data_IF_550947138897
#
_entry.id   IF_550947138897
#
_cell.length_a   1.000
_cell.length_b   1.000
_cell.length_c   1.000
_cell.angle_alpha   90.00
_cell.angle_beta   90.00
_cell.angle_gamma   90.00
#
_symmetry.space_group_name_H-M   'P 1'
#
loop_
_entity.id
_entity.type
_entity.pdbx_description
1 polymer ?
#
# COMPACT_ATOMS: atom_id res chain seq x y z
N UNK A 1 -17.99 -34.64 -56.49
CA UNK A 1 -17.26 -34.34 -57.26
C UNK A 1 -17.39 -33.32 -58.40
N UNK A 2 -17.02 -32.48 -58.63
CA UNK A 2 -17.10 -31.19 -57.65
C UNK A 2 -17.57 -30.95 -56.54
N UNK A 3 -18.13 -29.74 -55.99
CA UNK A 3 -17.21 -28.07 -56.21
C UNK A 3 -17.02 -27.69 -54.74
N UNK A 4 -16.78 -26.50 -54.13
CA UNK A 4 -16.99 -26.08 -53.25
C UNK A 4 -17.12 -24.46 -53.33
N UNK A 5 -18.16 -24.07 -52.42
CA UNK A 5 -18.28 -22.46 -52.61
C UNK A 5 -17.77 -22.14 -50.74
N UNK A 6 -16.36 -21.06 -50.87
CA UNK A 6 -16.56 -20.41 -50.04
C UNK A 6 -16.84 -18.82 -49.72
N UNK A 7 -17.55 -19.01 -48.51
CA UNK A 7 -18.01 -17.79 -48.21
C UNK A 7 -17.20 -16.78 -46.93
N UNK A 8 -16.58 -15.59 -48.04
CA UNK A 8 -16.17 -14.35 -47.33
C UNK A 8 -16.98 -13.76 -46.65
N UNK A 9 -16.81 -13.29 -45.18
CA UNK A 9 -17.43 -12.16 -44.55
C UNK A 9 -17.28 -10.76 -45.27
N UNK A 10 -18.27 -10.61 -45.87
CA UNK A 10 -18.10 -8.54 -46.08
C UNK A 10 -18.02 -7.40 -45.46
N UNK A 11 -17.10 -6.66 -45.60
CA UNK A 11 -16.92 -5.44 -44.54
C UNK A 11 -18.03 -4.94 -44.08
N UNK A 12 -18.01 -4.54 -42.72
CA UNK A 12 -19.31 -3.71 -41.93
C UNK A 12 -18.15 -2.64 -42.11
N UNK A 13 -17.86 -1.64 -42.08
CA UNK A 13 -17.73 -0.02 -41.77
C UNK A 13 -18.48 0.15 -40.35
N UNK A 14 -16.81 0.23 -39.33
CA UNK A 14 -17.74 0.41 -38.04
C UNK A 14 -17.73 1.81 -38.23
N UNK A 15 -18.77 2.77 -38.81
CA UNK A 15 -18.27 4.20 -37.84
C UNK A 15 -18.17 4.61 -36.40
N UNK A 16 -17.57 5.72 -36.21
CA UNK A 16 -17.82 5.66 -34.44
C UNK A 16 -16.75 4.81 -33.33
N UNK A 17 -15.59 5.33 -33.25
CA UNK A 17 -14.45 5.10 -32.22
C UNK A 17 -13.36 6.39 -31.99
N UNK A 18 -13.94 7.68 -31.95
CA UNK A 18 -12.82 8.66 -32.09
C UNK A 18 -13.65 9.84 -30.72
N UNK A 19 -14.76 9.69 -30.82
CA UNK A 19 -15.81 11.25 -30.74
C UNK A 19 -15.33 10.58 -28.59
N UNK A 20 -15.36 9.42 -28.44
CA UNK A 20 -15.55 8.84 -26.71
C UNK A 20 -14.48 9.33 -25.78
N UNK A 21 -13.35 9.23 -26.54
CA UNK A 21 -12.13 9.41 -25.85
C UNK A 21 -11.54 11.08 -25.14
N UNK A 22 -12.03 11.91 -25.72
CA UNK A 22 -11.35 13.39 -25.29
C UNK A 22 -11.80 13.68 -23.86
N UNK A 23 -13.65 13.33 -23.44
CA UNK A 23 -13.78 14.08 -21.83
C UNK A 23 -12.98 13.67 -20.52
N UNK A 24 -12.42 12.63 -20.68
CA UNK A 24 -11.56 12.54 -19.80
C UNK A 24 -10.10 13.01 -19.51
N UNK A 25 -9.73 13.25 -20.58
CA UNK A 25 -8.55 14.19 -20.85
C UNK A 25 -8.59 15.81 -20.25
N UNK A 26 -9.72 16.14 -20.96
CA UNK A 26 -10.10 17.35 -21.14
C UNK A 26 -10.62 18.14 -19.66
N UNK A 27 -11.24 17.03 -18.42
CA UNK A 27 -11.50 17.22 -17.51
C UNK A 27 -10.37 17.27 -16.68
N UNK A 28 -9.55 16.56 -16.78
CA UNK A 28 -8.46 16.18 -16.17
C UNK A 28 -7.56 17.14 -15.84
N UNK A 29 -7.08 18.21 -17.44
CA UNK A 29 -6.77 19.41 -17.14
C UNK A 29 -7.43 20.10 -16.41
N UNK A 30 -8.44 20.60 -16.81
CA UNK A 30 -9.50 22.25 -16.35
C UNK A 30 -9.26 21.46 -14.52
N UNK A 31 -9.41 20.64 -14.11
CA UNK A 31 -9.13 19.96 -12.65
C UNK A 31 -7.81 19.98 -12.38
N UNK A 32 -6.87 20.20 -13.14
CA UNK A 32 -5.32 20.39 -12.42
C UNK A 32 -5.41 21.40 -12.87
N UNK A 33 -5.31 22.38 -13.60
CA UNK A 33 -5.75 24.36 -13.74
C UNK A 33 -6.61 24.45 -12.52
N UNK A 34 -7.52 24.24 -11.63
CA UNK A 34 -8.52 24.60 -11.11
C UNK A 34 -7.84 24.54 -9.50
N UNK A 35 -7.50 23.27 -9.54
CA UNK A 35 -6.13 23.10 -8.29
C UNK A 35 -4.91 24.44 -7.86
N UNK A 36 -4.35 24.55 -9.18
CA UNK A 36 -3.33 25.34 -9.12
C UNK A 36 -4.03 26.63 -8.71
N UNK A 37 -5.35 27.13 -9.37
CA UNK A 37 -5.63 28.46 -9.46
C UNK A 37 -6.21 28.86 -7.85
N UNK A 38 -6.68 27.03 -7.41
CA UNK A 38 -7.45 27.45 -6.20
C UNK A 38 -6.14 27.12 -4.71
N UNK A 39 -4.62 26.97 -5.09
CA UNK A 39 -3.42 26.97 -4.65
C UNK A 39 -3.09 28.61 -4.22
N UNK A 40 -2.94 29.08 -5.88
CA UNK A 40 -2.41 30.24 -5.44
C UNK A 40 -3.21 31.17 -5.00
N UNK A 41 -4.75 31.29 -4.84
CA UNK A 41 -5.79 32.41 -4.43
C UNK A 41 -5.81 32.18 -3.09
N UNK A 42 -5.37 31.19 -2.35
CA UNK A 42 -5.17 30.69 -0.78
C UNK A 42 -3.93 31.31 -0.54
N UNK A 43 -2.59 31.51 -1.46
CA UNK A 43 -1.38 32.30 -1.06
C UNK A 43 -1.23 33.57 -1.10
N UNK A 44 -2.28 34.51 -1.99
CA UNK A 44 -2.29 35.38 -2.22
C UNK A 44 -3.09 36.55 -1.61
N UNK A 45 -3.70 36.07 -0.37
CA UNK A 45 -4.60 36.42 0.77
C UNK A 45 -3.76 37.43 1.48
N UNK A 46 -2.92 38.88 1.32
CA UNK A 46 -2.89 40.03 2.38
C UNK A 46 -4.11 40.00 2.59
N UNK A 47 -4.38 40.28 3.52
CA UNK A 47 -5.83 40.68 4.79
C UNK A 47 -5.02 42.36 5.79
N UNK A 48 -5.04 43.03 5.09
CA UNK A 48 -4.53 44.25 6.06
C UNK A 48 -5.34 44.59 7.24
N UNK A 49 -4.88 44.39 8.28
CA UNK A 49 -6.01 45.02 9.50
C UNK A 49 -5.54 46.19 9.77
N UNK A 50 -6.81 46.94 9.44
CA UNK A 50 -7.07 48.20 10.17
C UNK A 50 -8.27 48.70 11.21
N UNK A 51 -7.88 48.69 12.18
CA UNK A 51 -8.92 49.19 13.44
C UNK A 51 -8.35 49.55 14.58
N UNK A 52 -8.20 50.17 15.20
CA UNK A 52 -8.08 50.49 16.88
C UNK A 52 -9.00 50.24 18.09
N UNK A 53 -9.04 50.09 18.62
CA UNK A 53 -9.73 49.87 19.98
C UNK A 53 -8.90 49.48 20.87
N UNK A 54 -8.96 50.37 22.13
CA UNK A 54 -7.99 50.00 23.63
C UNK A 54 -8.40 49.69 24.54
N UNK A 55 -8.31 48.65 25.31
CA UNK A 55 -7.98 48.72 26.81
C UNK A 55 -9.54 48.32 27.70
N UNK A 56 -9.52 47.78 28.57
CA UNK A 56 -8.69 47.88 29.86
C UNK A 56 -8.25 46.48 30.31
N UNK A 57 -7.31 46.80 31.46
CA UNK A 57 -6.46 45.49 31.89
C UNK A 57 -7.24 45.05 33.32
N UNK A 58 -6.87 44.05 34.05
CA UNK A 58 -6.76 43.64 35.89
C UNK A 58 -5.73 42.36 35.54
N UNK A 59 -5.19 42.28 37.05
CA UNK A 59 -4.10 41.99 36.96
C UNK A 59 -4.06 40.48 38.09
N UNK A 60 -3.30 39.53 37.90
CA UNK A 60 -3.06 38.02 38.36
C UNK A 60 -3.44 37.12 37.56
N UNK A 61 -2.88 35.72 38.05
CA UNK A 61 -1.79 35.25 39.02
C UNK A 61 -0.38 34.77 38.16
N UNK A 62 0.93 35.20 38.84
CA UNK A 62 1.70 34.48 38.51
C UNK A 62 2.38 33.20 39.31
N UNK A 63 1.87 31.55 38.08
CA UNK A 63 2.53 30.55 38.45
C UNK A 63 3.28 29.88 37.20
N UNK A 64 5.12 29.95 37.74
CA UNK A 64 5.46 29.14 36.46
C UNK A 64 5.48 27.76 36.66
N UNK A 65 5.16 27.20 35.34
CA UNK A 65 5.41 26.10 34.86
C UNK A 65 5.85 26.36 33.44
N UNK A 66 7.15 25.50 33.56
CA UNK A 66 8.17 25.74 32.60
C UNK A 66 7.29 24.87 31.38
N UNK A 67 6.71 25.46 30.76
CA UNK A 67 6.39 24.72 29.04
C UNK A 67 7.65 24.14 28.35
N UNK A 68 7.92 23.14 27.81
CA UNK A 68 9.12 22.84 27.20
C UNK A 68 8.04 22.48 25.94
N UNK A 69 8.55 23.50 24.80
CA UNK A 69 7.72 23.74 23.72
C UNK A 69 7.84 22.62 22.57
N UNK A 70 6.36 21.60 22.73
CA UNK A 70 6.47 20.67 21.93
C UNK A 70 5.81 21.68 20.06
N UNK A 71 6.82 21.09 19.10
CA UNK A 71 6.76 21.60 17.89
C UNK A 71 5.56 21.25 17.30
N UNK A 72 4.60 21.34 17.25
CA UNK A 72 3.12 20.81 16.55
C UNK A 72 3.02 21.24 14.92
N UNK A 73 2.54 20.49 14.39
CA UNK A 73 1.73 20.47 12.88
C UNK A 73 1.37 22.37 12.88
N UNK A 74 0.51 22.64 11.60
CA UNK A 74 -0.02 23.94 11.58
C UNK A 74 -1.62 23.46 12.54
N UNK A 75 -1.15 24.30 14.01
CA UNK A 75 -3.16 24.05 14.60
C UNK A 75 -4.04 24.49 14.40
N UNK A 76 -3.97 25.28 13.07
CA UNK A 76 -5.20 25.32 12.07
C UNK A 76 -5.32 24.58 11.05
N UNK A 77 -5.79 23.60 10.55
CA UNK A 77 -5.89 22.95 9.06
C UNK A 77 -6.96 24.26 9.14
N UNK A 78 -7.82 24.89 7.27
CA UNK A 78 -8.14 25.85 8.10
C UNK A 78 -9.63 25.66 7.64
N UNK A 79 -10.72 26.07 7.79
CA UNK A 79 -12.37 25.33 7.68
C UNK A 79 -12.39 24.79 6.60
N UNK A 80 -12.29 25.49 5.51
CA UNK A 80 -12.52 25.13 4.21
C UNK A 80 -11.64 23.90 3.65
N UNK A 81 -10.52 23.28 4.57
CA UNK A 81 -9.91 21.80 4.17
C UNK A 81 -10.57 21.28 5.45
N UNK A 82 -11.58 21.51 6.44
CA UNK A 82 -11.86 20.22 7.37
C UNK A 82 -12.62 19.74 6.86
N UNK A 83 -13.95 20.70 6.06
CA UNK A 83 -15.18 19.70 5.25
C UNK A 83 -15.09 19.55 4.10
N UNK A 84 -15.41 18.93 3.13
CA UNK A 84 -15.78 18.70 2.56
C UNK A 84 -16.45 19.57 1.70
N UNK A 85 -16.68 19.67 0.31
CA UNK A 85 -17.73 20.39 -1.12
C UNK A 85 -19.42 20.06 -0.77
N UNK A 86 -19.28 19.05 0.14
CA UNK A 86 -20.93 18.30 0.56
C UNK A 86 -21.19 18.82 2.23
N UNK A 87 -20.19 19.40 2.45
CA UNK A 87 -20.61 20.25 3.79
C UNK A 87 -19.43 19.04 5.01
N UNK A 88 -19.97 17.57 4.43
CA UNK A 88 -19.46 16.85 5.41
C UNK A 88 -18.28 16.80 5.97
N UNK A 89 -17.95 16.22 7.56
CA UNK A 89 -16.59 16.26 8.30
C UNK A 89 -14.99 15.23 7.18
N UNK A 90 -14.23 16.46 6.73
CA UNK A 90 -12.77 15.47 6.35
C UNK A 90 -12.24 14.81 7.61
N UNK A 91 -11.54 16.12 7.93
CA UNK A 91 -10.79 16.12 9.22
C UNK A 91 -11.66 15.40 10.39
N UNK A 92 -11.02 14.38 10.94
CA UNK A 92 -11.66 13.28 11.89
C UNK A 92 -11.10 12.90 13.01
N UNK A 93 -9.59 13.45 13.25
CA UNK A 93 -8.80 13.77 14.33
C UNK A 93 -7.84 15.17 14.08
N UNK A 94 -7.25 15.87 15.02
CA UNK A 94 -6.28 16.98 14.99
C UNK A 94 -5.90 17.15 16.02
N UNK A 95 -4.39 16.36 15.86
CA UNK A 95 -3.79 16.64 17.29
C UNK A 95 -2.42 16.93 16.68
N UNK A 96 -1.48 17.78 17.86
CA UNK A 96 -0.33 18.63 17.61
C UNK A 96 0.65 17.14 16.47
N UNK A 97 0.53 16.04 16.71
CA UNK A 97 1.42 14.82 15.97
C UNK A 97 0.80 13.78 15.18
N UNK A 98 -0.54 14.34 15.12
CA UNK A 98 -1.63 13.40 13.91
C UNK A 98 -2.49 13.79 13.74
N UNK A 99 -2.81 13.63 12.17
CA UNK A 99 -4.21 14.42 11.85
C UNK A 99 -5.02 13.40 11.19
N UNK A 100 -6.06 12.68 11.10
CA UNK A 100 -6.41 11.97 10.51
C UNK A 100 -7.69 12.66 9.33
N UNK A 101 -7.59 11.87 8.29
CA UNK A 101 -8.78 12.66 7.32
C UNK A 101 -9.29 11.33 6.97
N UNK A 102 -10.86 11.13 6.58
CA UNK A 102 -11.29 9.91 5.95
C UNK A 102 -12.05 10.51 4.71
N UNK A 103 -12.97 9.33 4.36
CA UNK A 103 -13.03 8.98 3.20
C UNK A 103 -14.66 8.83 3.06
N UNK A 104 -15.69 9.68 3.02
CA UNK A 104 -16.86 9.62 2.74
C UNK A 104 -17.15 7.96 2.24
N UNK A 105 -16.12 7.17 0.96
CA UNK A 105 -16.63 5.96 0.66
C UNK A 105 -16.42 5.07 1.24
N UNK A 106 -16.38 4.97 2.71
CA UNK A 106 -16.38 4.00 3.90
C UNK A 106 -17.44 3.26 3.48
N UNK A 107 -18.47 4.02 3.73
CA UNK A 107 -20.29 3.09 3.79
C UNK A 107 -20.12 2.43 2.48
N UNK A 108 -19.96 3.11 1.49
CA UNK A 108 -20.09 2.51 -0.14
C UNK A 108 -19.03 1.57 -0.56
N UNK A 109 -17.89 1.14 0.31
CA UNK A 109 -17.20 0.03 0.28
C UNK A 109 -17.45 -1.10 0.56
N UNK A 110 -18.10 -0.43 2.22
CA UNK A 110 -19.15 -1.81 2.82
C UNK A 110 -19.74 -2.08 1.82
N UNK A 111 -20.58 -1.63 1.62
CA UNK A 111 -21.82 -2.26 0.60
C UNK A 111 -21.63 -2.92 -0.64
N UNK A 112 -20.13 -3.06 -0.67
CA UNK A 112 -19.26 -3.76 -2.38
C UNK A 112 -18.26 -4.75 -1.92
N UNK A 113 -18.80 -5.49 -0.58
CA UNK A 113 -17.98 -6.84 -0.30
C UNK A 113 -16.63 -6.08 -0.35
N UNK A 114 -16.03 -5.00 1.09
CA UNK A 114 -15.32 -4.96 1.39
C UNK A 114 -14.12 -6.05 1.91
N UNK A 115 -13.71 -6.88 1.61
CA UNK A 115 -12.95 -8.02 2.13
C UNK A 115 -11.40 -7.75 2.55
N UNK A 116 -10.71 -6.69 2.09
CA UNK A 116 -9.52 -6.31 2.60
C UNK A 116 -8.92 -5.14 2.89
N UNK A 117 -8.42 -4.41 3.31
CA UNK A 117 -7.59 -3.32 3.91
C UNK A 117 -5.78 -3.23 3.95
N UNK A 118 -5.59 -2.57 2.86
CA UNK A 118 -3.92 -2.08 2.54
C UNK A 118 -3.89 -0.96 3.06
N UNK A 119 -3.01 -1.33 3.93
CA UNK A 119 -2.10 -0.02 4.73
C UNK A 119 -0.42 0.07 4.50
N UNK A 120 -0.15 1.42 4.14
CA UNK A 120 1.22 1.93 3.37
C UNK A 120 1.89 3.22 3.69
N UNK A 121 2.99 3.25 4.02
CA UNK A 121 3.48 4.68 4.66
C UNK A 121 4.72 5.12 3.69
N UNK A 122 4.37 6.43 3.92
CA UNK A 122 4.98 7.15 2.69
C UNK A 122 5.71 8.71 3.57
N UNK A 123 6.83 8.40 3.70
CA UNK A 123 7.92 9.04 4.40
C UNK A 123 8.62 9.80 3.66
N UNK A 124 8.01 10.08 2.18
CA UNK A 124 8.88 11.11 1.51
C UNK A 124 8.10 12.09 0.66
N UNK A 125 7.20 12.73 1.38
CA UNK A 125 5.81 13.64 1.30
C UNK A 125 5.37 14.16 2.25
N UNK A 126 6.06 13.88 3.17
CA UNK A 126 5.96 14.49 4.65
C UNK A 126 5.70 16.20 4.22
N UNK A 127 4.47 16.70 5.12
CA UNK A 127 4.38 18.57 5.01
C UNK A 127 5.45 18.99 5.49
N UNK A 128 5.79 19.76 4.91
CA UNK A 128 7.13 21.15 5.41
C UNK A 128 6.83 21.85 6.93
N UNK A 129 7.08 21.57 7.75
CA UNK A 129 7.17 22.65 9.07
C UNK A 129 7.69 23.54 8.66
N UNK A 130 7.22 24.72 9.14
CA UNK A 130 7.79 26.16 9.21
C UNK A 130 9.09 26.32 9.46
N UNK A 131 9.84 27.39 8.50
CA UNK A 131 10.95 27.41 8.49
C UNK A 131 11.62 28.02 10.17
N UNK A 132 12.27 27.90 10.85
CA UNK A 132 12.70 28.18 12.35
C UNK A 132 11.53 26.95 13.22
N UNK A 133 11.15 25.92 12.92
CA UNK A 133 10.09 24.82 13.49
C UNK A 133 11.44 24.20 14.34
N UNK A 134 11.27 23.66 15.44
CA UNK A 134 12.52 23.32 16.23
C UNK A 134 12.26 21.41 15.22
N UNK A 135 11.36 21.01 15.45
CA UNK A 135 11.11 19.92 14.16
C UNK A 135 11.33 19.50 13.65
N UNK A 136 12.40 19.08 12.37
CA UNK A 136 12.38 18.82 11.15
C UNK A 136 11.39 17.70 11.06
N UNK A 137 9.98 17.71 10.10
CA UNK A 137 9.25 16.60 9.61
C UNK A 137 9.98 15.25 8.72
N UNK A 138 11.19 14.78 8.99
CA UNK A 138 11.74 14.03 8.09
C UNK A 138 11.97 12.79 9.33
N UNK A 139 11.12 12.45 10.54
CA UNK A 139 11.29 11.36 10.82
C UNK A 139 9.82 10.69 10.51
N UNK A 140 8.74 11.73 10.50
CA UNK A 140 7.37 11.01 9.76
C UNK A 140 6.67 10.70 8.91
N UNK A 141 5.34 10.91 8.47
CA UNK A 141 4.68 9.84 7.18
C UNK A 141 3.76 10.42 7.42
N UNK A 142 3.09 10.40 5.80
CA UNK A 142 1.88 10.59 5.37
C UNK A 142 2.09 9.01 5.43
N UNK A 143 0.90 8.27 6.02
CA UNK A 143 -0.28 6.57 6.24
C UNK A 143 -1.39 6.58 5.04
N UNK A 144 -1.48 6.02 5.00
CA UNK A 144 -2.66 5.43 4.09
C UNK A 144 -3.43 4.41 4.08
N UNK A 145 -4.54 3.99 4.48
CA UNK A 145 -5.83 2.92 4.27
C UNK A 145 -6.31 2.78 2.87
N UNK A 146 -6.21 1.71 2.54
CA UNK A 146 -7.25 1.42 1.27
C UNK A 146 -7.85 0.03 1.23
N UNK A 147 -8.91 0.07 1.34
CA UNK A 147 -9.95 -0.99 0.94
C UNK A 147 -10.59 -1.49 -0.12
N UNK A 148 -10.83 -2.58 -0.43
CA UNK A 148 -10.40 -3.49 -1.55
C UNK A 148 -11.94 -4.45 -1.79
N UNK A 149 -13.00 -3.97 -2.59
CA UNK A 149 -14.17 -4.04 -2.97
C UNK A 149 -14.09 -5.29 -3.86
N UNK A 150 -15.30 -5.83 -4.02
CA UNK A 150 -15.57 -7.03 -4.78
C UNK A 150 -14.90 -6.48 -6.32
N UNK A 151 -14.47 -7.83 -7.11
CA UNK A 151 -13.66 -7.71 -8.14
C UNK A 151 -12.68 -6.88 -7.88
N UNK A 152 -12.09 -6.99 -7.37
CA UNK A 152 -10.98 -6.47 -6.80
C UNK A 152 -10.62 -4.80 -7.05
N UNK A 153 -11.43 -4.25 -7.27
CA UNK A 153 -11.58 -2.42 -6.95
C UNK A 153 -11.48 -2.36 -5.44
N UNK A 154 -10.23 -0.78 -5.62
CA UNK A 154 -9.48 -0.33 -4.68
C UNK A 154 -9.96 1.22 -4.44
N UNK A 155 -10.35 1.21 -3.18
CA UNK A 155 -10.51 3.11 -2.66
C UNK A 155 -9.43 3.58 -1.78
N UNK A 156 -8.81 4.44 -1.81
CA UNK A 156 -8.48 5.13 -0.24
C UNK A 156 -9.79 5.42 0.52
N UNK A 157 -9.44 5.47 1.97
CA UNK A 157 -10.67 5.43 2.37
C UNK A 157 -10.16 5.88 3.83
N UNK A 158 -8.81 6.16 4.30
CA UNK A 158 -8.52 7.34 5.20
C UNK A 158 -6.81 7.70 4.71
N UNK A 159 -6.42 8.54 4.81
CA UNK A 159 -5.30 8.85 5.11
C UNK A 159 -4.91 9.88 6.40
N UNK A 160 -4.03 10.06 6.89
CA UNK A 160 -2.95 10.09 8.02
C UNK A 160 -1.68 10.59 7.73
N UNK A 161 -1.39 12.00 8.47
CA UNK A 161 -0.31 12.65 8.49
C UNK A 161 0.29 12.64 9.99
N UNK A 162 1.46 11.79 10.58
CA UNK A 162 1.80 11.49 11.38
C UNK A 162 3.70 12.01 11.75
N UNK A 163 3.32 12.58 12.76
CA UNK A 163 5.09 12.99 13.22
C UNK A 163 5.56 11.50 13.23
N UNK A 164 4.99 10.80 14.32
CA UNK A 164 5.55 9.47 14.94
C UNK A 164 4.71 7.96 14.21
N UNK A 165 5.61 6.93 14.82
CA UNK A 165 5.46 5.82 14.12
C UNK A 165 5.23 4.56 15.11
N UNK A 166 4.40 5.50 16.69
CA UNK A 166 4.56 4.32 17.65
C UNK A 166 2.69 3.52 17.21
N UNK A 167 3.11 2.37 18.27
CA UNK A 167 1.88 1.65 18.27
C UNK A 167 0.38 2.11 18.32
N UNK A 168 0.85 3.23 19.23
CA UNK A 168 -0.59 4.02 19.65
C UNK A 168 -1.38 4.90 18.89
N UNK A 169 -0.16 5.95 17.86
CA UNK A 169 -0.29 6.16 16.74
C UNK A 169 -1.85 5.70 15.80
N UNK A 170 -0.61 4.09 15.67
CA UNK A 170 -1.26 3.46 14.88
C UNK A 170 -3.04 3.00 14.89
N UNK A 171 -2.88 2.53 16.71
CA UNK A 171 -4.17 2.55 17.17
C UNK A 171 -5.31 3.67 16.96
N UNK A 172 -5.09 4.30 17.36
CA UNK A 172 -5.67 5.65 16.55
C UNK A 172 -6.51 5.78 15.44
N UNK A 173 -5.26 5.68 14.32
CA UNK A 173 -5.94 5.56 12.99
C UNK A 173 -6.47 4.11 12.65
N UNK A 174 -6.38 3.23 12.89
CA UNK A 174 -7.34 2.05 13.28
C UNK A 174 -8.43 2.01 13.64
N UNK A 175 -8.50 2.59 15.25
CA UNK A 175 -9.96 2.51 15.82
C UNK A 175 -10.67 3.34 14.47
N UNK A 176 -10.30 4.91 14.34
CA UNK A 176 -11.29 5.50 13.59
C UNK A 176 -11.76 5.15 12.27
N UNK A 177 -10.89 4.23 11.65
CA UNK A 177 -11.33 3.16 10.75
C UNK A 177 -12.41 2.52 11.10
N UNK A 178 -12.32 1.73 11.89
CA UNK A 178 -12.95 0.45 12.40
C UNK A 178 -14.43 1.01 12.94
N UNK A 179 -14.30 1.68 13.37
CA UNK A 179 -15.69 2.87 14.02
C UNK A 179 -16.41 2.93 13.05
N UNK A 180 -16.04 3.63 11.89
CA UNK A 180 -16.68 4.00 10.80
C UNK A 180 -16.97 2.82 9.65
N UNK A 181 -16.32 2.11 9.91
CA UNK A 181 -16.85 0.63 9.01
C UNK A 181 -18.12 -0.06 10.04
N UNK A 182 -17.78 0.30 11.53
CA UNK A 182 -19.16 -0.75 11.76
C UNK A 182 -20.45 -0.01 11.86
N UNK A 183 -20.39 1.78 11.88
CA UNK A 183 -21.38 2.74 11.53
C UNK A 183 -21.94 2.21 9.96
N UNK A 184 -21.25 1.48 9.33
CA UNK A 184 -21.70 1.59 7.69
C UNK A 184 -22.00 0.56 7.66
N UNK A 185 -21.67 -1.10 8.74
CA UNK A 185 -22.16 -2.37 8.57
C UNK A 185 -23.39 -2.27 9.38
N UNK A 186 -23.60 -1.31 10.30
CA UNK A 186 -24.76 -1.49 11.19
C UNK A 186 -26.27 -1.18 10.57
N UNK A 187 -25.88 0.32 10.10
CA UNK A 187 -26.58 1.31 9.31
C UNK A 187 -26.91 0.70 7.79
N UNK A 188 -26.67 -0.49 7.45
CA UNK A 188 -27.02 -1.68 6.05
C UNK A 188 -27.45 -2.62 6.70
N UNK A 189 -27.59 -3.44 7.93
CA UNK A 189 -28.12 -4.19 8.46
C UNK A 189 -27.34 -5.51 7.79
N UNK A 190 -25.71 -5.24 7.72
CA UNK A 190 -24.91 -6.35 7.46
C UNK A 190 -24.00 -6.70 8.63
N UNK A 191 -23.30 -8.46 8.03
CA UNK A 191 -22.44 -8.93 8.91
C UNK A 191 -21.29 -8.58 8.95
N UNK A 192 -20.30 -8.68 10.09
CA UNK A 192 -18.72 -8.29 10.01
C UNK A 192 -17.74 -8.81 8.87
N UNK A 193 -17.67 -8.15 7.70
CA UNK A 193 -16.73 -8.73 7.00
C UNK A 193 -15.58 -10.04 7.22
N UNK A 194 -14.87 -10.61 6.70
CA UNK A 194 -13.80 -11.18 7.01
C UNK A 194 -12.57 -10.72 6.53
N UNK A 195 -12.05 -10.05 6.82
CA UNK A 195 -11.22 -9.14 6.51
C UNK A 195 -9.54 -9.59 6.83
N UNK A 196 -9.04 -9.02 5.38
CA UNK A 196 -7.73 -9.17 5.16
C UNK A 196 -7.19 -8.25 5.52
N UNK A 197 -5.94 -7.91 6.27
CA UNK A 197 -4.86 -6.60 6.63
C UNK A 197 -3.99 -6.95 6.52
N UNK A 198 -3.43 -6.10 4.95
CA UNK A 198 -1.99 -6.29 4.37
C UNK A 198 -1.34 -5.24 4.97
N UNK A 199 0.01 -4.74 5.12
CA UNK A 199 0.50 -4.51 5.90
C UNK A 199 2.28 -5.02 5.76
N UNK A 200 3.01 -3.29 6.01
CA UNK A 200 4.24 -3.73 5.93
C UNK A 200 4.77 -4.14 7.10
N UNK A 201 6.24 -4.90 7.20
CA UNK A 201 6.84 -5.13 8.27
C UNK A 201 7.18 -4.29 9.43
N UNK A 202 6.52 -3.16 9.52
CA UNK A 202 6.80 -2.26 10.79
C UNK A 202 5.55 -2.92 12.21
N UNK A 203 6.48 -3.18 12.71
CA UNK A 203 5.65 -3.96 14.32
C UNK A 203 4.59 -3.29 14.96
N UNK A 204 5.10 -1.44 14.87
CA UNK A 204 3.65 -1.06 15.20
C UNK A 204 2.42 -0.78 14.59
N UNK A 205 2.35 -1.08 13.52
CA UNK A 205 1.54 -1.00 12.21
C UNK A 205 0.96 -2.24 12.49
N UNK A 206 1.84 -3.61 12.55
CA UNK A 206 1.13 -5.17 12.89
C UNK A 206 0.51 -5.32 13.69
N UNK A 207 1.36 -4.98 15.39
CA UNK A 207 0.32 -4.81 16.72
C UNK A 207 -1.10 -4.34 16.54
N UNK A 208 -0.91 -2.84 16.23
CA UNK A 208 -2.24 -2.11 16.60
C UNK A 208 -3.26 -2.65 15.71
N UNK A 209 -3.37 -3.50 14.11
CA UNK A 209 -4.40 -3.66 13.46
C UNK A 209 -4.43 -5.28 13.96
N UNK A 210 -3.59 -6.18 14.38
CA UNK A 210 -4.27 -7.19 15.23
C UNK A 210 -4.72 -6.84 16.45
N UNK A 211 -4.67 -5.76 17.88
CA UNK A 211 -5.28 -4.79 18.74
C UNK A 211 -7.01 -4.38 18.04
N UNK A 212 -7.00 -3.86 17.25
CA UNK A 212 -7.89 -3.53 16.40
C UNK A 212 -9.21 -4.45 15.60
N UNK A 213 -7.90 -5.30 14.88
CA UNK A 213 -9.04 -6.25 13.64
C UNK A 213 -8.66 -7.26 14.62
N UNK A 214 -9.20 -8.21 15.76
CA UNK A 214 -8.91 -9.45 16.07
C UNK A 214 -9.39 -10.69 15.53
N UNK A 215 -10.43 -10.14 14.41
CA UNK A 215 -11.17 -11.28 13.94
C UNK A 215 -10.48 -11.55 12.25
N UNK A 216 -9.36 -10.38 12.04
CA UNK A 216 -9.04 -10.60 10.71
C UNK A 216 -7.66 -10.88 10.56
N UNK A 217 -7.27 -11.64 9.15
CA UNK A 217 -5.99 -12.13 8.70
C UNK A 217 -5.32 -11.16 8.45
N UNK A 218 -4.12 -10.45 9.44
CA UNK A 218 -3.20 -9.73 9.47
C UNK A 218 -1.75 -10.31 8.83
N UNK A 219 -1.50 -9.72 7.67
CA UNK A 219 -0.93 -10.33 6.45
C UNK A 219 0.58 -9.23 6.17
N UNK A 220 1.77 -9.56 5.82
CA UNK A 220 2.51 -8.84 5.46
C UNK A 220 2.82 -8.97 4.18
N UNK A 221 3.01 -7.69 3.04
CA UNK A 221 2.74 -7.02 1.51
C UNK A 221 4.60 -8.21 0.96
N UNK A 222 3.76 -9.19 0.37
CA UNK A 222 5.10 -9.72 -0.71
C UNK A 222 6.18 -8.50 -1.47
N UNK A 223 5.35 -7.66 -1.66
CA UNK A 223 6.82 -6.63 -2.31
C UNK A 223 7.72 -6.31 -1.07
N UNK A 224 7.06 -5.90 -0.34
CA UNK A 224 7.76 -5.34 0.55
C UNK A 224 9.30 -6.74 1.43
N UNK A 225 8.71 -7.78 1.51
CA UNK A 225 9.27 -8.57 1.79
C UNK A 225 10.05 -8.98 0.91
N UNK A 226 9.87 -9.14 -0.52
CA UNK A 226 10.77 -9.04 -1.52
C UNK A 226 12.18 -8.17 -1.51
N UNK A 227 11.57 -6.56 -0.91
CA UNK A 227 12.49 -5.72 -0.83
C UNK A 227 13.57 -5.61 0.15
N UNK A 228 12.93 -6.27 1.88
CA UNK A 228 13.51 -6.46 2.81
C UNK A 228 14.80 -7.73 2.74
N UNK A 229 14.57 -8.76 1.82
CA UNK A 229 14.94 -9.90 1.30
C UNK A 229 16.22 -9.19 0.72
N UNK A 230 15.79 -8.37 -0.31
CA UNK A 230 16.90 -8.29 -1.56
C UNK A 230 17.90 -7.28 -0.87
N UNK A 231 17.33 -6.70 -0.43
CA UNK A 231 18.01 -5.23 0.26
C UNK A 231 19.43 -5.77 1.30
N UNK A 232 18.69 -7.13 2.25
CA UNK A 232 19.91 -7.71 3.23
C UNK A 232 20.99 -8.30 2.25
N UNK A 233 20.45 -9.06 1.21
CA UNK A 233 21.09 -9.79 0.40
C UNK A 233 22.17 -8.60 -0.19
N UNK A 234 22.22 -7.54 -0.65
CA UNK A 234 22.92 -6.63 -1.19
C UNK A 234 23.97 -6.46 0.41
N UNK A 235 23.29 -5.53 0.79
CA UNK A 235 23.91 -5.80 2.10
C UNK A 235 25.16 -6.55 2.61
N UNK A 236 24.99 -8.22 2.79
CA UNK A 236 25.80 -9.01 2.95
C UNK A 236 26.61 -9.25 1.89
N UNK A 237 26.81 -8.31 0.75
CA UNK A 237 27.78 -8.78 -0.35
C UNK A 237 27.29 -9.75 -1.75
N UNK A 238 26.29 -10.42 -1.58
CA UNK A 238 26.07 -11.42 -2.27
C UNK A 238 25.79 -11.50 -3.13
N UNK A 239 25.05 -10.31 -3.73
CA UNK A 239 24.87 -9.53 -5.13
C UNK A 239 25.28 -10.04 -6.54
N UNK A 240 27.25 -10.35 -5.78
CA UNK A 240 28.30 -10.09 -6.86
C UNK A 240 28.39 -11.71 -7.19
N UNK A 241 27.94 -12.81 -6.08
CA UNK A 241 27.98 -14.27 -6.16
C UNK A 241 26.81 -14.15 -7.84
N UNK A 242 25.70 -13.88 -7.45
CA UNK A 242 24.58 -13.92 -8.72
C UNK A 242 24.88 -13.02 -9.87
N UNK A 243 25.16 -12.38 -10.46
CA UNK A 243 25.80 -12.00 -11.63
C UNK A 243 27.72 -11.36 -11.68
N UNK A 244 27.97 -11.22 -12.85
CA UNK A 244 29.21 -10.69 -13.10
C UNK A 244 30.50 -11.99 -13.14
N UNK A 245 31.62 -11.72 -12.89
CA UNK A 245 32.94 -12.50 -12.71
C UNK A 245 32.79 -13.56 -11.85
N UNK A 246 32.12 -12.89 -10.65
CA UNK A 246 32.47 -13.75 -9.34
C UNK A 246 30.80 -14.75 -9.38
N UNK A 247 30.13 -14.98 -10.32
CA UNK A 247 29.12 -15.52 -10.40
C UNK A 247 29.12 -17.16 -9.94
N UNK A 248 28.58 -17.57 -9.18
CA UNK A 248 28.44 -19.35 -8.50
C UNK A 248 27.03 -19.28 -8.97
N UNK A 249 27.13 -20.92 -9.49
CA UNK A 249 26.52 -21.32 -10.09
C UNK A 249 24.64 -21.55 -9.08
N UNK A 250 25.63 -22.48 -7.65
CA UNK A 250 24.64 -22.86 -6.52
C UNK A 250 24.41 -21.57 -5.87
N UNK A 251 25.03 -20.64 -5.41
CA UNK A 251 24.16 -19.20 -4.94
C UNK A 251 23.42 -18.66 -6.29
N UNK A 252 23.65 -18.99 -7.08
CA UNK A 252 22.03 -18.17 -8.22
C UNK A 252 21.05 -19.43 -7.97
N UNK A 253 21.13 -20.83 -7.51
CA UNK A 253 20.12 -21.83 -7.62
C UNK A 253 19.57 -21.58 -6.20
N UNK A 254 20.25 -21.52 -5.18
CA UNK A 254 19.66 -21.25 -3.99
C UNK A 254 19.46 -20.07 -3.79
N UNK A 255 19.49 -18.85 -4.00
CA UNK A 255 18.90 -17.63 -4.13
C UNK A 255 17.02 -17.39 -4.67
N UNK A 256 17.25 -18.31 -5.59
CA UNK A 256 16.19 -18.57 -6.43
C UNK A 256 15.20 -19.58 -6.00
N UNK A 257 15.29 -20.42 -5.18
CA UNK A 257 14.73 -21.49 -4.10
C UNK A 257 14.27 -20.66 -2.44
N UNK A 258 15.14 -20.09 -2.40
CA UNK A 258 14.27 -18.96 -1.43
C UNK A 258 13.53 -18.17 -1.87
N UNK A 259 14.07 -17.52 -3.27
CA UNK A 259 12.39 -16.33 -3.32
C UNK A 259 11.46 -16.80 -3.66
N UNK A 260 11.37 -18.55 -3.96
CA UNK A 260 9.78 -18.92 -4.19
C UNK A 260 9.21 -19.48 -3.36
N UNK A 261 10.03 -19.47 -1.92
CA UNK A 261 9.39 -19.79 -0.58
C UNK A 261 7.94 -18.91 0.00
N UNK A 262 7.55 -17.82 -0.24
CA UNK A 262 6.78 -17.20 -0.16
C UNK A 262 5.04 -17.55 -0.85
N UNK A 263 5.45 -18.64 -1.69
CA UNK A 263 4.61 -19.28 -2.80
C UNK A 263 4.49 -21.28 -1.96
N UNK A 264 5.09 -20.87 -1.19
CA UNK A 264 5.32 -22.64 -0.45
C UNK A 264 4.35 -23.18 1.04
N UNK A 265 3.76 -23.90 0.91
CA UNK A 265 3.06 -24.68 1.67
C UNK A 265 3.83 -24.55 2.81
N UNK A 266 3.66 -23.78 4.24
CA UNK A 266 4.59 -24.29 5.64
C UNK A 266 5.11 -25.38 5.95
N UNK A 267 4.28 -26.73 5.36
CA UNK A 267 4.54 -28.41 5.93
C UNK A 267 5.45 -28.47 5.23
N UNK A 268 5.69 -27.76 4.27
CA UNK A 268 6.71 -28.58 2.60
C UNK A 268 8.25 -27.86 3.12
N UNK A 269 8.01 -26.79 3.64
CA UNK A 269 9.64 -26.44 4.26
C UNK A 269 10.81 -27.49 4.78
N UNK A 270 10.32 -28.41 5.28
CA UNK A 270 10.71 -29.42 5.75
C UNK A 270 11.62 -30.48 4.20
N UNK A 271 11.09 -29.93 2.93
CA UNK A 271 12.05 -30.40 1.68
C UNK A 271 12.89 -29.18 1.05
N UNK A 272 13.14 -28.15 1.44
CA UNK A 272 13.77 -27.20 1.37
C UNK A 272 15.40 -27.37 1.78
N UNK A 273 16.45 -27.50 0.73
CA UNK A 273 17.51 -27.79 1.65
C UNK A 273 18.21 -26.42 1.44
N UNK A 274 17.92 -25.43 0.81
CA UNK A 274 18.48 -23.86 0.43
C UNK A 274 18.02 -23.38 2.16
N UNK A 275 17.24 -23.90 3.20
CA UNK A 275 16.93 -23.02 4.41
C UNK A 275 17.54 -23.95 5.69
N UNK A 276 18.30 -25.20 4.94
CA UNK A 276 19.19 -25.99 6.00
C UNK A 276 20.63 -25.61 6.10
N UNK A 277 21.08 -25.30 4.69
CA UNK A 277 23.01 -25.42 4.93
C UNK A 277 22.89 -23.79 3.96
N UNK A 278 24.08 -23.38 3.89
CA UNK A 278 24.64 -22.43 2.76
C UNK A 278 24.90 -23.40 1.65
N UNK A 279 25.13 -22.84 0.43
CA UNK A 279 24.75 -23.40 -0.99
C UNK A 279 26.14 -23.72 -1.33
N UNK A 280 27.56 -23.01 -0.75
CA UNK A 280 28.72 -23.92 -1.19
C UNK A 280 29.94 -24.18 0.07
N UNK A 281 30.82 -24.68 -0.14
CA UNK A 281 31.24 -25.04 1.38
C UNK A 281 32.51 -24.16 2.02
N UNK A 282 33.04 -24.18 2.79
CA UNK A 282 33.48 -23.46 4.37
C UNK A 282 34.58 -22.28 3.42
N UNK A 283 35.11 -22.38 2.96
CA UNK A 283 36.09 -22.25 1.84
C UNK A 283 36.22 -21.13 0.96
N UNK A 284 34.90 -21.40 0.71
CA UNK A 284 34.25 -20.57 -0.49
C UNK A 284 33.65 -18.89 -0.27
N UNK A 285 34.28 -18.02 -0.53
CA UNK A 285 33.82 -16.55 -0.12
C UNK A 285 32.57 -16.23 0.24
N UNK A 286 31.68 -17.00 -0.54
CA UNK A 286 30.03 -16.97 -0.59
C UNK A 286 29.55 -17.37 0.66
N UNK A 287 30.51 -18.40 1.06
CA UNK A 287 29.97 -19.16 2.62
C UNK A 287 29.62 -18.01 3.49
N UNK A 288 30.21 -17.52 4.52
CA UNK A 288 29.72 -16.65 5.38
C UNK A 288 28.71 -15.16 5.36
N UNK A 289 28.75 -14.65 3.96
CA UNK A 289 27.83 -14.32 3.30
C UNK A 289 26.39 -14.85 3.43
N UNK A 290 26.49 -16.03 2.60
CA UNK A 290 25.03 -16.79 2.88
C UNK A 290 24.62 -17.17 4.49
N UNK A 291 25.60 -17.96 4.66
CA UNK A 291 25.67 -17.99 6.44
C UNK A 291 24.82 -17.19 7.19
N UNK A 292 25.11 -15.52 7.09
CA UNK A 292 24.27 -14.38 7.71
C UNK A 292 22.99 -14.40 6.62
N UNK A 293 22.92 -14.55 6.02
CA UNK A 293 21.53 -14.33 5.30
C UNK A 293 20.56 -15.52 6.10
N UNK A 294 21.12 -16.87 6.13
CA UNK A 294 20.55 -17.87 6.23
C UNK A 294 19.68 -17.87 7.82
N UNK A 295 20.70 -17.22 8.79
CA UNK A 295 20.06 -17.22 9.88
C UNK A 295 19.53 -15.85 10.13
N UNK A 296 19.13 -14.56 8.91
CA UNK A 296 18.41 -13.65 9.15
C UNK A 296 17.35 -14.03 8.78
N UNK A 297 16.73 -14.72 7.65
CA UNK A 297 15.97 -15.69 7.25
C UNK A 297 15.43 -16.19 8.16
N UNK A 298 16.11 -17.20 8.93
CA UNK A 298 15.53 -17.90 10.42
C UNK A 298 14.77 -16.99 11.71
N UNK A 299 15.99 -15.87 11.52
CA UNK A 299 15.49 -15.34 13.18
C UNK A 299 14.50 -14.30 12.83
N UNK A 300 14.22 -13.70 11.48
CA UNK A 300 13.44 -12.33 11.46
C UNK A 300 12.06 -13.29 10.62
N UNK A 301 12.27 -14.61 9.94
CA UNK A 301 10.90 -14.90 9.04
C UNK A 301 10.58 -16.49 9.45
N UNK A 302 10.93 -17.13 9.82
CA UNK A 302 11.06 -19.08 9.97
C UNK A 302 10.55 -18.74 11.99
N UNK A 303 11.27 -18.10 12.66
CA UNK A 303 11.00 -18.58 14.27
C UNK A 303 10.87 -17.09 14.71
N UNK A 304 11.00 -15.60 13.99
CA UNK A 304 11.20 -14.03 14.27
C UNK A 304 9.46 -13.60 14.21
N UNK A 305 9.20 -12.37 14.41
CA UNK A 305 8.09 -11.88 14.73
C UNK A 305 7.13 -12.08 13.44
N UNK A 306 7.34 -12.29 12.09
CA UNK A 306 6.96 -12.10 11.04
C UNK A 306 6.63 -13.22 10.54
N UNK A 307 6.72 -14.51 11.37
CA UNK A 307 6.84 -16.22 10.71
C UNK A 307 5.70 -16.19 9.77
N UNK A 308 4.41 -15.69 10.87
CA UNK A 308 2.84 -16.36 9.89
C UNK A 308 2.52 -15.59 8.65
N UNK A 309 2.75 -14.57 9.00
CA UNK A 309 2.93 -13.17 7.50
C UNK A 309 3.29 -13.05 5.93
N UNK A 310 4.21 -14.19 5.65
CA UNK A 310 4.17 -13.99 4.73
C UNK A 310 4.12 -14.79 3.22
N UNK A 311 3.16 -16.08 4.14
CA UNK A 311 3.03 -17.12 3.01
C UNK A 311 2.05 -16.18 2.14
N UNK A 312 1.96 -16.61 0.96
CA UNK A 312 1.13 -16.18 -0.46
C UNK A 312 0.82 -17.55 -1.29
N UNK A 313 0.47 -18.50 -0.89
CA UNK A 313 0.36 -19.86 -1.29
C UNK A 313 -1.08 -19.60 -1.68
N UNK A 314 -1.81 -20.02 -2.67
CA UNK A 314 -3.30 -20.08 -2.91
C UNK A 314 -3.96 -18.17 -2.74
N UNK A 315 -3.08 -17.88 -2.20
CA UNK A 315 -3.69 -16.15 -2.31
C UNK A 315 -3.85 -16.03 -3.52
N UNK A 316 -4.83 -15.52 -4.34
CA UNK A 316 -4.77 -15.06 -5.80
C UNK A 316 -4.83 -14.03 -5.59
N UNK A 317 -5.39 -12.92 -4.69
CA UNK A 317 -6.23 -11.36 -4.75
C UNK A 317 -5.57 -10.75 -4.04
N UNK A 318 -4.43 -9.11 -4.32
CA UNK A 318 -3.80 -8.30 -3.80
C UNK A 318 -2.76 -9.24 -2.83
N UNK A 319 -1.55 -10.02 -3.05
CA UNK A 319 -0.77 -10.09 -2.41
C UNK A 319 0.34 -9.31 -1.94
N UNK A 320 0.12 -8.56 -2.61
CA UNK A 320 1.11 -7.20 -2.58
C UNK A 320 0.57 -5.62 -2.58
N UNK A 321 1.17 -4.55 -1.92
CA UNK A 321 0.65 -2.81 -1.80
C UNK A 321 0.89 -2.47 -3.70
N UNK A 322 0.99 -3.40 -4.35
CA UNK A 322 1.65 -2.36 -5.80
C UNK A 322 0.33 -1.43 -6.34
N UNK A 323 -0.72 -1.42 -5.51
CA UNK A 323 -1.88 -0.27 -5.93
C UNK A 323 -1.85 0.92 -5.31
N UNK A 324 -1.36 0.88 -3.83
CA UNK A 324 -1.03 1.69 -2.88
C UNK A 324 0.55 2.18 -3.24
N UNK A 325 0.89 1.49 -3.92
CA UNK A 325 2.64 2.22 -4.80
C UNK A 325 2.46 2.65 -6.21
N UNK A 326 1.21 2.82 -6.22
CA UNK A 326 0.55 2.71 -7.68
C UNK A 326 -0.26 4.63 -7.40
N UNK A 327 -0.39 4.09 -6.25
CA UNK A 327 -1.18 5.57 -5.98
C UNK A 327 -0.06 6.76 -4.71
N UNK A 328 0.71 5.92 -4.33
CA UNK A 328 1.34 6.78 -4.00
C UNK A 328 2.42 7.44 -5.17
N UNK A 329 2.94 6.96 -6.38
CA UNK A 329 3.11 6.90 -7.83
C UNK A 329 2.07 8.10 -8.60
N UNK A 330 1.24 8.74 -7.90
CA UNK A 330 0.26 9.46 -8.45
C UNK A 330 0.10 10.68 -7.44
N UNK A 331 0.34 10.28 -6.23
CA UNK A 331 0.31 11.63 -5.33
C UNK A 331 1.68 12.48 -5.16
N UNK A 332 2.34 11.55 -5.70
CA UNK A 332 4.24 12.70 -5.71
C UNK A 332 4.38 12.93 -7.14
N UNK A 333 3.26 12.32 -8.17
CA UNK A 333 3.45 13.11 -9.45
C UNK A 333 2.39 14.45 -9.47
N UNK A 334 1.24 15.08 -8.69
CA UNK A 334 0.63 15.64 -8.37
C UNK A 334 0.83 16.87 -7.26
N UNK A 335 1.62 16.53 -6.32
CA UNK A 335 2.23 17.19 -5.50
C UNK A 335 3.42 17.91 -6.16
N UNK A 336 4.53 17.42 -6.95
CA UNK A 336 5.80 17.65 -7.67
C UNK A 336 6.83 18.04 -6.84
N UNK A 337 6.86 17.67 -5.34
CA UNK A 337 7.51 18.43 -4.21
C UNK A 337 7.74 17.28 -3.04
N UNK A 338 8.85 16.75 -2.83
CA UNK A 338 9.56 15.69 -1.35
C UNK A 338 8.48 16.44 -0.30
N UNK A 339 8.11 17.65 0.21
CA UNK A 339 7.37 17.96 1.09
C UNK A 339 6.39 19.23 0.97
N UNK A 340 5.37 19.28 0.29
CA UNK A 340 4.09 19.98 0.12
C UNK A 340 3.80 20.56 1.32
N UNK A 341 3.25 21.93 1.24
CA UNK A 341 2.18 22.31 2.19
C UNK A 341 1.20 21.51 2.75
N UNK A 342 0.55 21.13 3.71
CA UNK A 342 -0.28 20.19 4.29
C UNK A 342 -2.05 20.49 3.30
N UNK A 343 -2.03 22.32 3.08
CA UNK A 343 -3.47 22.19 2.18
C UNK A 343 -3.06 21.29 1.05
N UNK A 344 -2.09 21.28 0.39
CA UNK A 344 -1.91 20.91 -1.31
C UNK A 344 -2.07 19.50 -1.01
N UNK A 345 -1.12 18.81 0.41
CA UNK A 345 -1.92 17.40 0.84
C UNK A 345 -3.14 16.83 0.79
N UNK A 346 -4.10 17.80 1.88
CA UNK A 346 -5.04 17.68 1.50
C UNK A 346 -6.16 17.64 0.57
N UNK A 347 -5.67 18.91 -0.28
CA UNK A 347 -6.46 18.65 -1.99
C UNK A 347 -6.51 17.68 -2.73
N UNK A 348 -5.08 17.17 -2.53
CA UNK A 348 -4.34 16.20 -3.21
C UNK A 348 -5.53 14.48 -2.97
N UNK A 349 -5.83 14.61 -1.89
CA UNK A 349 -6.31 13.08 -1.09
C UNK A 349 -7.69 13.13 -1.41
N UNK A 350 -8.69 14.77 -1.46
CA UNK A 350 -9.81 14.90 -1.45
C UNK A 350 -10.17 14.81 -3.21
N UNK A 351 -9.06 15.03 -3.66
CA UNK A 351 -8.92 14.65 -5.07
C UNK A 351 -9.11 13.09 -5.38
N UNK A 352 -8.54 12.33 -4.89
CA UNK A 352 -8.82 11.12 -4.95
C UNK A 352 -10.16 10.21 -4.35
N UNK A 353 -10.46 11.07 -3.14
CA UNK A 353 -11.63 10.38 -2.70
C UNK A 353 -12.70 10.82 -3.52
N UNK A 354 -12.64 11.51 -4.27
CA UNK A 354 -13.41 11.91 -5.84
C UNK A 354 -13.60 10.96 -6.76
N UNK A 355 -12.26 10.45 -6.94
CA UNK A 355 -12.12 9.55 -7.94
C UNK A 355 -12.52 7.92 -7.40
N UNK A 356 -12.14 7.97 -6.09
CA UNK A 356 -12.90 6.92 -5.85
C UNK A 356 -14.83 6.68 -5.39
N UNK A 357 -15.13 7.95 -4.96
CA UNK A 357 -17.24 7.88 -5.40
C UNK A 357 -16.84 7.62 -6.81
N UNK A 358 -16.15 8.24 -7.99
CA UNK A 358 -16.74 7.45 -9.05
C UNK A 358 -16.37 5.97 -9.71
N UNK A 359 -15.36 5.45 -8.86
CA UNK A 359 -15.21 3.90 -9.19
C UNK A 359 -16.04 3.27 -8.41
N UNK A 360 -16.61 3.37 -7.50
CA UNK A 360 -17.63 2.75 -6.67
C UNK A 360 -19.31 2.93 -7.74
N UNK A 361 -19.54 4.25 -8.24
CA UNK A 361 -20.17 4.52 -9.17
C UNK A 361 -20.89 3.50 -10.46
N UNK A 362 -19.04 3.19 -11.05
CA UNK A 362 -18.85 2.53 -12.05
C UNK A 362 -19.43 0.65 -11.43
N UNK A 363 -19.27 0.36 -10.05
CA UNK A 363 -19.40 -0.58 -9.96
C UNK A 363 -20.97 -1.08 -9.33
N UNK A 364 -21.48 0.18 -9.12
CA UNK A 364 -22.98 -0.07 -8.78
C UNK A 364 -23.48 -0.31 -10.12
N UNK A 365 -23.13 0.57 -11.50
CA UNK A 365 -23.80 -0.10 -13.04
C UNK A 365 -23.32 -1.26 -13.65
N UNK A 366 -22.21 -1.83 -12.83
CA UNK A 366 -21.26 -2.56 -13.48
C UNK A 366 -20.94 -4.34 -12.81
N UNK A 367 -22.02 -4.58 -11.91
CA UNK A 367 -21.80 -5.23 -10.63
C UNK A 367 -20.76 -6.78 -10.95
N UNK A 368 -20.54 -7.47 -11.85
CA UNK A 368 -20.09 -8.27 -13.00
C UNK A 368 -18.48 -8.01 -13.24
N UNK A 369 -17.88 -6.57 -13.50
CA UNK A 369 -17.21 -6.19 -14.12
C UNK A 369 -16.09 -6.19 -13.14
N UNK A 370 -14.68 -7.07 -13.41
CA UNK A 370 -13.67 -6.84 -12.42
C UNK A 370 -12.87 -5.56 -12.88
N UNK A 371 -11.94 -5.56 -11.65
CA UNK A 371 -10.89 -4.60 -12.33
C UNK A 371 -9.90 -4.98 -12.98
N UNK A 372 -10.06 -4.18 -14.20
CA UNK A 372 -9.11 -4.76 -15.49
C UNK A 372 -7.71 -4.34 -15.25
N UNK A 373 -6.61 -5.49 -15.13
CA UNK A 373 -5.68 -5.40 -15.17
C UNK A 373 -4.79 -5.45 -16.39
N UNK A 374 -3.82 -4.61 -16.45
CA UNK A 374 -3.10 -4.80 -17.66
C UNK A 374 -2.94 -6.11 -18.49
N UNK A 375 -2.58 -6.21 -19.36
CA UNK A 375 -2.58 -7.54 -20.45
C UNK A 375 -0.99 -8.46 -19.57
N UNK A 376 0.10 -7.62 -19.77
CA UNK A 376 1.28 -7.88 -18.75
C UNK A 376 0.85 -8.53 -17.24
N UNK A 377 0.20 -7.91 -16.67
CA UNK A 377 0.04 -7.77 -15.51
C UNK A 377 -0.71 -9.07 -14.91
N UNK A 378 -2.31 -9.09 -15.81
CA UNK A 378 -2.88 -10.40 -15.80
C UNK A 378 -1.84 -11.62 -16.17
N UNK A 379 -1.59 -11.84 -17.35
CA UNK A 379 -0.50 -12.96 -18.19
C UNK A 379 -0.07 -13.06 -16.56
N UNK A 380 1.21 -12.44 -15.92
CA UNK A 380 1.38 -13.05 -14.75
C UNK A 380 1.15 -13.15 -13.97
N UNK A 381 -0.36 -12.83 -13.31
CA UNK A 381 -1.29 -13.69 -12.59
C UNK A 381 -1.85 -14.71 -12.82
N UNK A 382 -1.78 -15.18 -14.11
CA UNK A 382 -2.76 -16.36 -14.48
C UNK A 382 -1.29 -17.17 -14.28
N UNK A 383 -0.41 -17.05 -14.83
CA UNK A 383 0.90 -18.00 -14.94
C UNK A 383 1.15 -18.16 -13.32
N UNK A 384 1.11 -17.38 -12.55
CA UNK A 384 1.51 -17.69 -11.28
C UNK A 384 0.55 -18.54 -10.38
N UNK A 385 -0.63 -18.44 -11.11
CA UNK A 385 -1.82 -18.91 -10.30
C UNK A 385 -2.08 -20.75 -10.87
N UNK A 386 -2.08 -20.86 -12.41
CA UNK A 386 -1.77 -22.01 -12.98
C UNK A 386 -0.52 -22.94 -12.31
N UNK A 387 0.57 -22.33 -11.82
CA UNK A 387 1.71 -22.77 -11.15
C UNK A 387 1.63 -23.17 -9.70
N UNK A 388 0.39 -22.46 -9.19
CA UNK A 388 0.28 -22.82 -7.60
C UNK A 388 -0.77 -23.72 -7.64
N UNK A 389 -1.49 -24.14 -9.08
CA UNK A 389 -2.52 -24.93 -8.81
C UNK A 389 -1.92 -26.55 -9.25
N UNK A 390 -1.16 -26.34 -10.35
CA UNK A 390 -0.18 -27.79 -10.58
C UNK A 390 0.27 -28.50 -9.12
N UNK A 391 1.20 -27.50 -8.37
CA UNK A 391 1.58 -27.98 -7.53
C UNK A 391 0.39 -28.65 -5.98
N UNK A 392 -0.79 -28.12 -6.10
CA UNK A 392 -1.88 -28.19 -5.76
C UNK A 392 -2.60 -29.65 -5.84
N UNK A 393 -2.36 -30.06 -7.46
CA UNK A 393 -2.12 -31.33 -7.70
C UNK A 393 -1.23 -32.47 -7.28
N UNK A 394 -0.28 -32.02 -7.12
CA UNK A 394 0.86 -33.25 -7.16
C UNK A 394 1.07 -33.42 -5.49
N UNK A 395 0.63 -32.33 -4.63
CA UNK A 395 0.80 -32.69 -3.14
C UNK A 395 -0.87 -32.94 -2.66
N UNK A 396 -1.61 -33.20 -3.58
CA UNK A 396 -3.08 -34.03 -3.36
C UNK A 396 -2.91 -35.25 -4.11
N UNK A 397 -2.03 -35.87 -4.43
CA UNK A 397 -1.41 -36.89 -5.72
C UNK A 397 -0.31 -37.46 -4.42
N UNK A 398 0.23 -37.32 -3.20
CA UNK A 398 1.44 -37.37 -2.62
C UNK A 398 3.26 -37.41 -3.51
N UNK A 399 2.83 -36.81 -4.40
CA UNK A 399 4.38 -36.87 -5.75
C UNK A 399 4.95 -36.11 -5.42
N UNK A 400 5.06 -35.42 -4.18
CA UNK A 400 6.49 -34.29 -3.95
C UNK A 400 7.51 -34.65 -3.05
N UNK A 401 8.57 -34.38 -3.81
CA UNK A 401 9.72 -34.90 -3.59
C UNK A 401 10.73 -33.66 -3.42
N UNK A 402 11.98 -33.52 -2.98
CA UNK A 402 13.19 -32.45 -2.28
C UNK A 402 12.70 -31.82 -3.75
N UNK A 403 13.24 -32.45 -5.23
CA UNK A 403 13.37 -32.28 -6.47
C UNK A 403 12.56 -31.17 -7.11
N UNK A 404 11.34 -31.67 -6.83
CA UNK A 404 9.77 -31.04 -7.58
C UNK A 404 9.39 -29.77 -6.64
N UNK A 405 9.54 -29.93 -5.53
CA UNK A 405 9.47 -28.97 -4.10
C UNK A 405 10.60 -27.50 -4.64
N UNK A 406 12.12 -28.23 -4.85
CA UNK A 406 12.36 -27.21 -5.01
C UNK A 406 12.86 -26.55 -6.64
N UNK A 407 12.04 -27.68 -7.61
CA UNK A 407 12.16 -27.01 -9.22
C UNK A 407 10.51 -26.12 -8.95
N UNK A 408 9.42 -26.07 -8.16
CA UNK A 408 8.57 -25.14 -7.83
C UNK A 408 8.98 -24.17 -7.49
N UNK A 409 9.40 -23.92 -6.27
CA UNK A 409 10.31 -22.44 -5.53
C UNK A 409 11.36 -22.02 -6.71
N UNK A 410 11.97 -22.47 -8.06
CA UNK A 410 12.74 -21.84 -8.57
C UNK A 410 11.84 -21.15 -9.59
N UNK A 411 10.48 -22.04 -10.10
CA UNK A 411 9.56 -21.42 -11.02
C UNK A 411 9.06 -20.46 -10.57
N UNK A 412 8.40 -20.55 -9.05
CA UNK A 412 7.76 -18.99 -8.61
C UNK A 412 8.60 -17.86 -8.14
N UNK A 413 10.40 -18.47 -8.06
CA UNK A 413 11.01 -16.78 -8.03
C UNK A 413 10.69 -16.25 -8.72
N UNK A 414 10.64 -16.38 -10.24
CA UNK A 414 10.11 -15.28 -11.53
C UNK A 414 8.69 -14.45 -10.76
N UNK A 415 8.26 -14.62 -10.07
CA UNK A 415 7.07 -13.66 -9.30
C UNK A 415 7.15 -12.54 -7.88
N UNK A 416 8.03 -12.73 -7.50
CA UNK A 416 9.14 -12.32 -6.66
C UNK A 416 10.44 -11.08 -7.18
N UNK A 417 10.19 -9.76 -6.63
CA UNK A 417 11.04 -9.18 -7.02
C UNK A 417 12.86 -9.26 -6.82
N UNK A 418 13.88 -9.39 -7.38
CA UNK A 418 15.20 -9.27 -7.36
C UNK A 418 15.99 -7.82 -7.35
N UNK A 419 15.12 -6.78 -7.64
CA UNK A 419 15.62 -5.18 -7.99
C UNK A 419 15.25 -4.64 -6.14
N UNK A 420 16.19 -3.58 -5.48
CA UNK A 420 15.67 -2.67 -4.86
C UNK A 420 15.34 -1.76 -5.43
N UNK A 421 14.50 -0.76 -4.70
CA UNK A 421 14.35 0.31 -5.37
C UNK A 421 13.86 1.06 -3.67
#
# INVERSE_FOLDING_TARGET
MPQQHSMQPRHMQSIGSQVLAQPFQHQKERHSQHLQTLSDTLTSGNVSNSSNAESPTFPGVRESCQQNGAGSYDDNVPEVLRNLPDGSTFLQVQDPSLHIYMSQTIRRAVSHDLFALVGDGIHKINPRSRRGAAVRVDGGQVYTVHGICRGGFEVPLLLAVTQNKREEDYVIIFNKLKAAMEEAIEGLSLTEPRLRVVLDFEQAAINAARRIFPNASVEGCAWHLSQAWVRRRNTLGILRFLKGSERCGSVVQWWRTLKGLPFLPTEYFHHVEAMRRPPVEREHPAYGPCKKFSNYLRNTWLEGPFKTMWCKYMVDVQRTTNTAENYHGRLRKILGKKHPPLAQLILAFRSFTLVAKGTLARMELRRSEPKMLRKRDRIRREKGEGAMASFATLRCENLLDTVTVEEYLRRMSKYTSDKAI
#
